data_IF_049341136034
#
_entry.id   IF_049341136034
#
_cell.length_a   1.000
_cell.length_b   1.000
_cell.length_c   1.000
_cell.angle_alpha   90.00
_cell.angle_beta   90.00
_cell.angle_gamma   90.00
#
_symmetry.space_group_name_H-M   'P 1'
#
loop_
_entity.id
_entity.type
_entity.pdbx_description
1 polymer ?
#
# COMPACT_ATOMS: atom_id res chain seq x y z
N UNK A 1 -5.51 10.58 5.83
CA UNK A 1 -4.75 9.11 7.47
C UNK A 1 -5.15 9.76 8.63
N UNK A 2 -6.39 9.26 8.84
CA UNK A 2 -6.97 9.79 10.03
C UNK A 2 -6.03 9.53 11.22
N UNK A 3 -5.22 8.47 11.51
CA UNK A 3 -4.62 8.15 12.79
C UNK A 3 -3.54 9.28 12.81
N UNK A 4 -2.84 10.26 11.89
CA UNK A 4 -1.71 10.86 12.18
C UNK A 4 -2.30 12.61 12.24
N UNK A 5 -3.21 12.47 11.43
CA UNK A 5 -4.19 13.99 11.04
C UNK A 5 -4.73 14.24 12.63
N UNK A 6 -5.89 13.36 12.93
CA UNK A 6 -6.78 13.42 13.66
C UNK A 6 -7.85 13.68 12.90
N UNK A 7 -7.69 13.76 11.92
CA UNK A 7 -9.11 14.11 10.70
C UNK A 7 -9.95 13.35 10.33
N UNK A 8 -10.85 13.02 9.69
CA UNK A 8 -11.55 12.26 8.71
C UNK A 8 -11.92 13.06 7.66
N UNK A 9 -11.78 12.55 6.34
CA UNK A 9 -12.51 13.05 5.20
C UNK A 9 -13.69 12.31 5.01
N UNK A 10 -15.23 12.75 5.14
CA UNK A 10 -16.42 12.08 5.38
C UNK A 10 -16.51 12.14 3.92
N UNK A 11 -17.25 11.10 3.01
CA UNK A 11 -17.78 10.94 1.70
C UNK A 11 -18.70 12.37 1.57
N UNK A 12 -19.54 12.90 2.54
CA UNK A 12 -20.19 14.49 2.22
C UNK A 12 -18.73 15.34 2.13
N UNK A 13 -17.98 15.26 2.70
CA UNK A 13 -16.84 16.63 2.80
C UNK A 13 -16.64 16.35 1.17
N UNK A 14 -15.97 14.85 1.19
CA UNK A 14 -14.98 14.42 0.00
C UNK A 14 -16.17 14.92 -1.48
N UNK A 15 -17.72 14.64 -1.68
CA UNK A 15 -18.30 14.91 -2.15
C UNK A 15 -18.61 16.46 -2.75
N UNK A 16 -18.58 17.15 -1.68
CA UNK A 16 -18.89 18.84 -1.79
C UNK A 16 -17.19 19.26 -1.89
N UNK A 17 -16.08 18.74 -1.58
CA UNK A 17 -14.96 19.49 -2.54
C UNK A 17 -15.39 19.19 -4.01
N UNK A 18 -15.13 17.66 -4.36
CA UNK A 18 -15.02 17.19 -6.06
C UNK A 18 -16.75 18.56 -6.48
N UNK A 19 -17.22 18.24 -5.94
CA UNK A 19 -18.18 19.24 -6.38
C UNK A 19 -17.87 20.81 -6.96
N UNK A 20 -17.36 21.50 -5.51
CA UNK A 20 -16.94 22.76 -5.68
C UNK A 20 -15.89 23.22 -6.61
N UNK A 21 -14.94 22.10 -6.33
CA UNK A 21 -13.27 22.33 -6.75
C UNK A 21 -13.19 21.64 -8.04
N UNK A 22 -12.52 22.04 -9.27
CA UNK A 22 -12.31 21.17 -10.06
C UNK A 22 -11.35 20.42 -10.12
N UNK A 23 -10.06 20.28 -9.73
CA UNK A 23 -8.96 20.10 -9.07
C UNK A 23 -8.98 18.96 -8.25
N UNK A 24 -9.94 18.86 -7.27
CA UNK A 24 -10.06 17.96 -6.22
C UNK A 24 -10.91 16.01 -7.65
N UNK A 25 -9.52 15.94 -7.98
CA UNK A 25 -10.52 15.04 -8.73
C UNK A 25 -9.99 13.58 -8.55
N UNK A 26 -9.41 13.18 -6.97
CA UNK A 26 -9.41 12.24 -6.37
C UNK A 26 -8.98 11.78 -4.85
N UNK A 27 -9.28 11.00 -4.48
CA UNK A 27 -8.99 10.30 -3.11
C UNK A 27 -7.99 9.15 -2.78
N UNK A 28 -6.62 9.17 -1.87
CA UNK A 28 -6.05 8.41 -1.50
C UNK A 28 -6.38 7.93 0.22
N UNK A 29 -7.06 6.93 0.24
CA UNK A 29 -7.47 6.94 1.91
C UNK A 29 -6.92 5.25 2.34
N UNK A 30 -6.38 5.87 3.64
CA UNK A 30 -5.52 4.36 4.40
C UNK A 30 -6.66 4.40 5.84
N UNK A 31 -7.76 5.36 5.89
CA UNK A 31 -8.25 4.64 7.24
C UNK A 31 -8.67 3.18 6.80
N UNK A 32 -8.64 2.95 6.49
CA UNK A 32 -9.33 1.23 6.11
C UNK A 32 -10.91 0.89 5.80
N UNK A 33 -11.39 2.38 5.21
CA UNK A 33 -13.21 2.66 5.63
C UNK A 33 -13.33 2.08 4.25
N UNK A 34 -13.50 0.93 3.40
CA UNK A 34 -13.86 0.48 2.50
C UNK A 34 -15.31 1.14 1.63
N UNK A 35 -16.46 1.03 2.60
CA UNK A 35 -17.46 1.63 2.66
C UNK A 35 -17.17 3.36 2.46
N UNK A 36 -16.94 4.11 3.09
CA UNK A 36 -16.58 5.11 2.64
C UNK A 36 -15.66 6.01 1.74
N UNK A 37 -15.06 4.93 1.06
CA UNK A 37 -14.46 4.89 -0.31
C UNK A 37 -15.26 4.52 -1.32
N UNK A 38 -16.07 3.43 -1.50
CA UNK A 38 -17.55 3.07 -2.18
C UNK A 38 -18.38 4.11 -2.21
N UNK A 39 -18.73 4.88 -1.17
CA UNK A 39 -19.67 5.84 -1.10
C UNK A 39 -18.81 7.08 -2.35
N UNK A 40 -17.94 7.64 -2.52
CA UNK A 40 -17.07 8.27 -3.19
C UNK A 40 -16.65 8.24 -4.40
N UNK A 41 -16.84 7.12 -4.78
CA UNK A 41 -16.15 6.14 -6.32
C UNK A 41 -17.34 6.81 -7.37
N UNK A 42 -16.57 6.85 -8.23
CA UNK A 42 -17.67 7.12 -9.54
C UNK A 42 -18.38 8.59 -9.40
N UNK A 43 -17.27 9.36 -8.36
CA UNK A 43 -17.98 11.24 -8.44
C UNK A 43 -17.38 11.51 -9.60
N UNK A 44 -18.30 13.20 -10.41
CA UNK A 44 -17.62 13.17 -11.36
C UNK A 44 -17.55 12.70 -12.60
N UNK A 45 -19.06 11.71 -13.07
CA UNK A 45 -19.16 10.43 -14.00
C UNK A 45 -18.26 9.89 -13.91
N UNK A 46 -17.60 9.57 -13.33
CA UNK A 46 -16.21 8.28 -13.07
C UNK A 46 -14.51 9.00 -13.21
N UNK A 47 -15.27 10.46 -13.21
CA UNK A 47 -13.09 11.23 -13.41
C UNK A 47 -12.82 11.06 -12.15
N UNK A 48 -13.39 11.10 -11.02
CA UNK A 48 -12.95 10.81 -9.71
C UNK A 48 -12.20 9.83 -9.25
N UNK A 49 -10.92 9.87 -9.04
CA UNK A 49 -10.09 8.76 -9.01
C UNK A 49 -9.84 8.24 -7.31
N UNK A 50 -10.37 6.62 -6.96
CA UNK A 50 -10.54 6.49 -5.90
C UNK A 50 -9.05 5.39 -5.70
N UNK A 51 -8.19 5.72 -4.50
CA UNK A 51 -7.11 5.15 -4.23
C UNK A 51 -6.90 4.67 -3.03
N UNK A 52 -6.85 3.20 -2.95
CA UNK A 52 -6.87 2.57 -0.90
C UNK A 52 -4.99 2.23 -0.57
N UNK A 53 -5.34 2.93 0.66
CA UNK A 53 -4.12 3.15 0.96
C UNK A 53 -3.83 1.78 1.88
N UNK A 54 -4.27 0.90 2.69
CA UNK A 54 -3.57 0.05 3.70
C UNK A 54 -3.88 -0.96 2.61
N UNK A 55 -2.47 -1.92 2.49
CA UNK A 55 -1.62 -3.24 1.62
C UNK A 55 -2.72 -4.23 1.89
N UNK A 56 -3.14 -4.49 3.01
CA UNK A 56 -3.94 -5.70 3.42
C UNK A 56 -5.20 -5.72 1.98
N UNK A 57 -5.83 -4.15 1.92
CA UNK A 57 -7.04 -4.03 1.33
C UNK A 57 -6.95 -3.40 -0.12
N UNK A 58 -6.07 -4.27 -1.01
CA UNK A 58 -5.58 -3.96 -2.18
C UNK A 58 -6.80 -4.56 -3.47
N UNK A 59 -6.65 -6.25 -2.61
CA UNK A 59 -7.83 -6.96 -3.76
C UNK A 59 -9.15 -6.46 -3.13
N UNK A 60 -9.15 -6.32 -2.30
CA UNK A 60 -10.98 -5.78 -1.49
C UNK A 60 -11.03 -4.48 -2.12
N UNK A 61 -10.55 -3.37 -2.08
CA UNK A 61 -10.87 -2.45 -3.04
C UNK A 61 -10.63 -2.46 -4.29
N UNK A 62 -10.27 -2.96 -5.76
CA UNK A 62 -10.54 -3.66 -6.69
C UNK A 62 -11.13 -4.25 -6.48
N UNK A 63 -12.03 -5.00 -5.92
CA UNK A 63 -13.39 -5.50 -5.97
C UNK A 63 -14.28 -4.90 -5.35
N UNK A 64 -14.17 -3.79 -5.49
CA UNK A 64 -15.40 -3.05 -4.52
C UNK A 64 -15.20 -1.63 -6.09
N UNK A 65 -14.43 -1.87 -7.08
CA UNK A 65 -14.61 -0.79 -7.93
C UNK A 65 -13.49 0.23 -8.07
N UNK A 66 -12.81 0.30 -6.98
CA UNK A 66 -11.90 1.20 -6.88
C UNK A 66 -10.72 1.33 -7.72
N UNK A 67 -10.43 2.55 -8.20
CA UNK A 67 -9.29 2.45 -9.47
C UNK A 67 -7.95 2.25 -9.17
N UNK A 68 -7.70 2.43 -7.90
CA UNK A 68 -5.97 1.87 -7.64
C UNK A 68 -5.99 1.91 -6.32
N UNK A 69 -4.17 1.56 -6.04
CA UNK A 69 -3.47 1.31 -4.71
C UNK A 69 -2.45 2.48 -4.70
N UNK A 70 -2.49 3.39 -3.69
CA UNK A 70 -1.42 3.83 -3.43
C UNK A 70 -0.51 3.20 -1.81
N UNK A 71 0.33 1.87 -2.46
CA UNK A 71 0.88 1.04 -1.43
C UNK A 71 2.25 1.78 -0.85
N UNK A 72 2.28 1.02 0.54
CA UNK A 72 3.34 1.53 1.31
C UNK A 72 4.74 0.17 1.03
N UNK A 73 4.31 -1.01 0.65
CA UNK A 73 4.82 -2.20 0.30
C UNK A 73 5.31 -1.78 -1.57
N UNK A 74 4.55 -1.07 -1.89
CA UNK A 74 5.09 -0.56 -3.66
C UNK A 74 6.91 0.03 -3.44
N UNK A 75 7.00 0.83 -2.47
CA UNK A 75 8.29 1.15 -2.41
C UNK A 75 9.45 -0.10 -2.50
N UNK A 76 9.05 -1.77 -2.13
CA UNK A 76 10.46 -2.06 -1.47
C UNK A 76 10.17 -3.97 -2.38
N UNK A 77 8.72 -3.76 -2.13
CA UNK A 77 7.68 -5.34 -3.31
C UNK A 77 6.67 -4.37 -4.01
N UNK A 78 7.28 -3.76 -5.38
CA UNK A 78 6.33 -3.57 -6.22
C UNK A 78 5.99 -4.63 -6.88
N UNK A 79 7.11 -5.75 -6.92
CA UNK A 79 6.30 -6.91 -8.13
C UNK A 79 4.81 -7.65 -7.62
N UNK A 80 4.96 -7.51 -5.91
CA UNK A 80 4.02 -8.36 -5.30
C UNK A 80 2.69 -7.49 -5.84
N UNK A 81 2.72 -5.76 -5.77
CA UNK A 81 1.63 -4.78 -5.34
C UNK A 81 1.03 -5.04 -6.88
N UNK A 82 1.77 -4.85 -8.12
CA UNK A 82 1.33 -4.74 -8.96
C UNK A 82 0.54 -6.32 -9.34
N UNK A 83 1.44 -7.51 -9.73
CA UNK A 83 1.10 -8.48 -9.65
C UNK A 83 -0.65 -8.82 -9.05
N UNK A 84 -1.19 -8.24 -8.28
CA UNK A 84 -2.24 -8.09 -7.68
C UNK A 84 -3.29 -7.26 -8.53
N UNK A 85 -2.69 -6.41 -8.98
CA UNK A 85 -3.65 -5.61 -9.99
C UNK A 85 -3.70 -6.23 -11.45
N UNK A 86 -2.34 -6.42 -11.82
CA UNK A 86 -2.44 -7.38 -13.14
C UNK A 86 -3.25 -9.06 -13.34
N UNK A 87 -2.97 -9.42 -12.23
CA UNK A 87 -4.41 -10.78 -11.79
C UNK A 87 -5.61 -10.06 -11.64
N UNK A 88 -5.84 -9.47 -11.10
CA UNK A 88 -7.19 -8.73 -10.76
C UNK A 88 -7.84 -8.46 -12.28
N UNK A 89 -7.19 -7.46 -13.18
CA UNK A 89 -7.74 -7.21 -14.42
C UNK A 89 -7.46 -8.55 -15.17
N UNK A 90 -6.22 -9.22 -15.49
CA UNK A 90 -6.93 -10.33 -16.23
C UNK A 90 -8.24 -11.27 -15.86
N UNK A 91 -8.57 -11.17 -14.58
CA UNK A 91 -9.62 -11.94 -14.43
C UNK A 91 -9.05 -13.39 -13.00
N UNK A 92 -8.12 -13.49 -13.15
CA UNK A 92 -7.30 -14.34 -12.47
C UNK A 92 -7.66 -14.20 -10.92
N UNK A 93 -8.62 -13.98 -10.74
CA UNK A 93 -8.77 -13.95 -9.00
C UNK A 93 -8.11 -14.96 -7.79
N UNK A 94 -8.13 -15.95 -8.92
CA UNK A 94 -7.14 -17.16 -7.85
C UNK A 94 -5.60 -17.08 -7.35
N UNK A 95 -5.13 -15.78 -8.76
CA UNK A 95 -3.43 -15.00 -8.34
C UNK A 95 -4.10 -14.32 -7.44
N UNK A 96 -4.85 -13.53 -7.99
CA UNK A 96 -4.86 -12.30 -7.29
C UNK A 96 -4.96 -12.17 -5.70
N UNK A 97 -5.69 -13.37 -5.02
CA UNK A 97 -6.38 -13.85 -3.91
C UNK A 97 -4.54 -14.65 -3.47
N UNK A 98 -3.63 -15.04 -4.37
CA UNK A 98 -2.69 -15.97 -3.73
C UNK A 98 -1.33 -14.63 -3.66
N UNK A 99 -1.54 -14.05 -4.02
CA UNK A 99 -0.63 -12.30 -4.13
C UNK A 99 -0.73 -11.73 -2.71
N UNK A 100 -2.21 -11.47 -2.98
CA UNK A 100 -2.15 -10.66 -1.54
C UNK A 100 -2.01 -11.19 -0.47
N UNK A 101 -1.96 -12.99 -0.28
CA UNK A 101 -2.20 -13.15 1.14
C UNK A 101 -0.67 -12.91 1.18
N UNK A 102 0.33 -13.50 0.51
CA UNK A 102 1.80 -13.01 0.35
C UNK A 102 2.06 -11.62 0.93
N UNK A 103 1.47 -10.69 0.12
CA UNK A 103 1.54 -9.53 0.56
C UNK A 103 1.24 -8.96 2.22
N UNK A 104 0.01 -9.59 2.42
CA UNK A 104 0.07 -9.78 3.97
C UNK A 104 0.90 -9.94 4.91
N UNK A 105 1.68 -11.15 4.20
CA UNK A 105 2.64 -12.01 5.25
C UNK A 105 3.93 -11.38 4.89
N UNK A 106 4.17 -10.58 4.73
CA UNK A 106 5.74 -9.64 3.98
C UNK A 106 5.21 -8.29 5.01
N UNK A 107 4.46 -7.80 5.27
CA UNK A 107 3.86 -6.88 5.84
C UNK A 107 3.79 -6.78 6.95
N UNK A 108 3.68 -8.42 7.82
CA UNK A 108 3.39 -8.56 9.49
C UNK A 108 4.65 -8.74 9.41
N UNK A 109 5.52 -9.35 8.52
CA UNK A 109 7.30 -9.66 8.87
C UNK A 109 7.83 -7.81 9.14
N UNK A 110 7.57 -6.81 7.89
CA UNK A 110 8.22 -5.83 7.81
C UNK A 110 7.66 -4.85 9.32
N UNK A 111 6.34 -5.17 9.33
CA UNK A 111 5.97 -4.20 10.01
C UNK A 111 6.09 -4.43 12.01
N UNK A 112 6.58 -5.63 12.38
CA UNK A 112 7.08 -6.02 13.02
C UNK A 112 8.69 -5.78 13.62
N UNK A 113 9.28 -4.98 12.92
CA UNK A 113 10.78 -4.68 12.78
C UNK A 113 10.93 -2.92 12.98
N UNK A 114 9.44 -2.11 12.79
CA UNK A 114 10.11 -0.92 12.17
C UNK A 114 9.83 -0.38 11.22
N UNK A 115 8.74 -0.40 10.37
CA UNK A 115 8.52 -0.62 9.05
C UNK A 115 9.50 0.51 8.35
N UNK A 116 9.68 1.74 8.71
CA UNK A 116 10.15 2.61 7.83
C UNK A 116 11.99 2.28 7.63
N UNK A 117 12.22 1.57 8.83
CA UNK A 117 13.96 1.75 8.85
C UNK A 117 14.34 0.60 8.82
N UNK A 118 13.41 -0.81 8.27
CA UNK A 118 13.79 -2.07 7.73
C UNK A 118 13.82 -1.85 5.92
N UNK A 119 12.58 -1.17 5.88
CA UNK A 119 12.76 -1.01 4.14
C UNK A 119 13.80 -0.54 3.69
N UNK A 120 13.73 0.21 4.41
CA UNK A 120 15.58 1.10 3.62
C UNK A 120 16.69 -0.17 3.80
N UNK A 121 16.49 -1.13 4.71
CA UNK A 121 17.64 -1.74 4.86
C UNK A 121 17.21 -3.17 3.67
N UNK A 122 15.96 -3.57 3.20
CA UNK A 122 15.57 -4.39 2.19
C UNK A 122 16.15 -3.49 0.93
N UNK A 123 15.85 -2.42 0.96
CA UNK A 123 16.14 -1.37 -0.44
C UNK A 123 17.70 -1.55 -0.38
N UNK A 124 18.33 -1.53 0.45
CA UNK A 124 20.14 -1.81 0.32
C UNK A 124 20.28 -3.43 -0.34
N UNK A 125 19.76 -3.86 0.14
CA UNK A 125 19.76 -5.34 -0.05
C UNK A 125 19.42 -5.58 -1.39
N UNK A 126 18.50 -5.13 -1.58
CA UNK A 126 18.03 -5.67 -3.35
C UNK A 126 18.96 -4.62 -4.08
N UNK A 127 19.95 -3.96 -3.75
CA UNK A 127 20.77 -3.01 -4.13
C UNK A 127 20.43 -1.64 -4.65
N UNK A 128 19.33 -0.96 -4.26
CA UNK A 128 18.89 0.64 -3.82
C UNK A 128 19.77 1.01 -2.52
N UNK A 129 20.88 1.87 -2.53
CA UNK A 129 21.21 2.63 -1.34
C UNK A 129 20.38 3.63 -1.10
N UNK A 130 18.90 3.92 -0.53
CA UNK A 130 18.71 5.13 -0.20
C UNK A 130 18.84 5.89 0.97
N UNK A 131 20.19 4.86 1.99
CA UNK A 131 20.54 5.84 2.94
C UNK A 131 19.61 5.64 3.89
N UNK A 132 20.09 6.37 5.54
CA UNK A 132 19.04 5.71 6.62
C UNK A 132 18.04 6.78 7.29
N UNK A 133 17.21 6.58 7.72
CA UNK A 133 16.20 7.41 8.46
C UNK A 133 16.32 8.71 8.75
N UNK A 134 15.80 9.93 9.07
CA UNK A 134 15.80 11.22 9.42
C UNK A 134 15.46 10.69 11.00
N UNK A 135 16.20 12.02 11.75
CA UNK A 135 15.78 11.98 13.18
C UNK A 135 14.51 13.03 13.59
N UNK A 136 13.62 12.29 14.42
CA UNK A 136 14.40 11.39 15.38
C UNK A 136 14.39 9.89 15.07
N UNK A 137 14.02 8.96 14.28
CA UNK A 137 14.01 7.78 14.01
C UNK A 137 15.66 7.13 13.78
N UNK A 138 15.61 6.09 14.44
CA UNK A 138 16.83 5.18 14.81
C UNK A 138 16.80 4.14 13.78
N UNK A 139 17.76 4.57 12.63
CA UNK A 139 18.15 3.12 11.41
C UNK A 139 17.87 1.72 12.62
N UNK A 140 17.16 0.50 11.65
CA UNK A 140 17.36 -0.73 12.23
C UNK A 140 18.96 -1.10 12.43
N UNK A 141 19.07 -2.01 13.03
CA UNK A 141 20.19 -2.64 13.33
C UNK A 141 20.40 -3.37 12.05
N UNK A 142 21.79 -3.93 11.51
CA UNK A 142 22.00 -4.65 10.50
C UNK A 142 21.50 -6.38 10.85
N UNK A 143 21.36 -6.57 11.96
CA UNK A 143 20.72 -7.68 12.47
C UNK A 143 19.51 -8.10 12.16
N UNK A 144 19.19 -6.63 13.05
CA UNK A 144 17.22 -6.74 12.39
C UNK A 144 17.04 -6.81 11.13
N UNK A 145 17.56 -6.10 10.06
CA UNK A 145 17.53 -6.21 8.69
C UNK A 145 17.96 -7.43 8.03
N UNK A 146 18.78 -8.48 8.42
CA UNK A 146 19.24 -9.87 8.24
C UNK A 146 18.01 -10.80 8.62
N UNK A 147 17.25 -10.64 10.01
CA UNK A 147 16.47 -11.39 10.28
C UNK A 147 15.21 -11.15 9.42
N UNK A 148 14.85 -9.72 9.20
CA UNK A 148 13.63 -10.19 8.26
C UNK A 148 14.02 -10.19 7.41
N UNK A 149 14.94 -10.19 6.27
CA UNK A 149 15.48 -10.61 5.04
C UNK A 149 15.04 -12.03 5.38
N UNK A 150 15.60 -12.93 5.90
CA UNK A 150 15.88 -14.47 6.18
C UNK A 150 13.83 -14.86 6.38
N UNK A 151 13.51 -14.25 6.86
CA UNK A 151 11.97 -14.18 7.05
C UNK A 151 11.38 -14.00 5.83
N UNK A 152 11.90 -13.22 5.16
CA UNK A 152 10.97 -12.68 3.64
C UNK A 152 11.55 -13.84 2.40
N UNK A 153 12.76 -14.69 2.80
CA UNK A 153 12.93 -15.66 1.93
C UNK A 153 12.25 -17.13 1.93
N UNK A 154 11.70 -16.93 3.42
CA UNK A 154 11.23 -17.93 4.11
C UNK A 154 9.72 -18.11 3.73
N UNK A 155 9.14 -17.08 2.87
CA UNK A 155 8.04 -16.88 2.47
C UNK A 155 8.54 -16.81 0.81
N UNK A 156 9.14 -17.09 0.24
CA UNK A 156 9.63 -17.34 -0.87
C UNK A 156 9.54 -15.73 -2.00
N UNK A 157 9.79 -14.78 -1.00
CA UNK A 157 9.71 -13.75 -1.96
C UNK A 157 11.05 -13.30 -2.64
N UNK A 158 11.01 -12.85 -4.10
CA UNK A 158 12.39 -12.66 -4.17
C UNK A 158 12.66 -11.71 -4.22
N UNK A 159 14.12 -11.43 -3.71
CA UNK A 159 14.84 -9.92 -3.67
C UNK A 159 16.15 -9.60 -3.99
N UNK A 160 15.63 -10.69 -5.21
CA UNK A 160 16.94 -9.99 -6.06
C UNK A 160 16.82 -8.57 -6.78
N UNK A 161 17.92 -7.81 -7.26
CA UNK A 161 17.78 -6.63 -7.18
C UNK A 161 16.76 -5.89 -8.44
N UNK A 162 16.08 -4.90 -7.95
CA UNK A 162 15.49 -3.56 -8.72
C UNK A 162 15.85 -3.27 -9.99
#
# INVERSE_FOLDING_TARGET
>A
LPKFTGNTLTAELVTRLSRDYENAVGLKDSSGDLLAMFAVNGLKDGRFNTAIGPDSLILAGLSMGLDCSVSGSSNYMPEIVAGIHDAFHAGDLEAAQKLQKQLNAVSGVVGGGGWLTVVKGILAHRGLPVGGVRAPMISASDETVRACITQLQALRVDLSGV
#
